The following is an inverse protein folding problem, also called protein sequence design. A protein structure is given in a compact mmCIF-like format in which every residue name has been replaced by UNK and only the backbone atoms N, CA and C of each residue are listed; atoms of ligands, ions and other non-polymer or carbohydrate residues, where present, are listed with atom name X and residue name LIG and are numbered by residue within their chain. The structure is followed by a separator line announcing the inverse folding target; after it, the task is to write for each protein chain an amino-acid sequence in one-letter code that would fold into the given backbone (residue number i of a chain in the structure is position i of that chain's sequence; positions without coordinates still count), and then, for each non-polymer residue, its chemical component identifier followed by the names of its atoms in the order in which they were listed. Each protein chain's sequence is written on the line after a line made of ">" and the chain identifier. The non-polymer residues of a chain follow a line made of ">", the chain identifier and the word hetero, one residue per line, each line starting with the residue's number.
data_IF_399712091813
#
_entry.id   IF_399712091813
#
_cell.length_a   1.000
_cell.length_b   1.000
_cell.length_c   1.000
_cell.angle_alpha   90.00
_cell.angle_beta   90.00
_cell.angle_gamma   90.00
#
_symmetry.space_group_name_H-M   'P 1'
#
loop_
_entity.id
_entity.type
_entity.pdbx_description
1 polymer ?
#
# COMPACT_ATOMS: atom_id res chain seq x y z
N UNK A 1 -6.65 5.26 8.48
CA UNK A 1 -5.04 4.62 8.43
C UNK A 1 -4.41 5.51 9.11
N UNK A 2 -3.41 5.34 9.75
CA UNK A 2 -2.23 6.60 10.24
C UNK A 2 -0.94 6.12 9.18
N UNK A 3 -0.05 7.02 8.90
CA UNK A 3 0.87 7.31 8.05
C UNK A 3 2.01 6.44 8.35
N UNK A 4 2.15 6.06 9.45
CA UNK A 4 3.29 4.84 9.94
C UNK A 4 2.52 3.40 9.69
N UNK A 5 1.24 3.23 9.84
CA UNK A 5 1.10 2.11 10.02
C UNK A 5 1.06 1.43 7.88
N UNK A 6 0.64 2.86 6.99
CA UNK A 6 0.39 2.01 5.77
C UNK A 6 1.95 2.50 5.25
N UNK A 7 3.06 3.24 5.84
CA UNK A 7 4.58 2.99 5.49
C UNK A 7 5.31 1.71 5.90
N UNK A 8 4.97 1.19 7.41
CA UNK A 8 5.44 -0.25 7.80
C UNK A 8 4.96 -1.06 6.94
N UNK A 9 3.00 -1.14 6.05
CA UNK A 9 3.05 -2.39 5.33
C UNK A 9 3.96 -2.60 4.13
N UNK A 10 4.06 -0.47 3.28
CA UNK A 10 4.75 -0.84 2.14
C UNK A 10 6.02 -1.40 2.57
N UNK A 11 6.70 -1.10 3.71
CA UNK A 11 8.32 -1.22 3.65
C UNK A 11 8.29 -2.92 3.89
N UNK A 12 7.59 -3.43 4.25
CA UNK A 12 7.33 -4.92 4.33
C UNK A 12 7.28 -5.88 3.32
N UNK A 13 6.02 -5.80 2.46
CA UNK A 13 5.11 -6.16 1.45
C UNK A 13 6.21 -5.70 -0.05
N UNK A 14 6.63 -4.49 0.04
CA UNK A 14 6.77 -3.72 -1.48
C UNK A 14 8.09 -4.86 -1.83
N UNK A 15 8.85 -5.61 -1.15
CA UNK A 15 10.04 -6.71 -1.52
C UNK A 15 9.80 -7.86 -1.67
N UNK A 16 8.08 -8.56 -2.18
CA UNK A 16 7.33 -9.33 -2.60
C UNK A 16 6.40 -9.27 -3.69
N UNK A 17 5.97 -7.56 -3.56
CA UNK A 17 5.51 -7.32 -5.40
C UNK A 17 6.68 -6.45 -6.03
N UNK A 18 6.33 -7.10 -7.41
CA UNK A 18 7.07 -6.06 -8.75
C UNK A 18 7.01 -4.15 -8.41
N UNK A 19 5.59 -4.38 -7.95
CA UNK A 19 5.26 -2.93 -8.05
C UNK A 19 4.03 -2.27 -7.12
N UNK A 20 3.91 -1.39 -6.51
CA UNK A 20 2.98 -0.84 -5.92
C UNK A 20 2.50 0.58 -5.97
N UNK A 21 1.38 0.78 -6.76
CA UNK A 21 0.95 2.32 -6.80
C UNK A 21 0.12 2.53 -6.65
N UNK A 22 -0.33 3.89 -6.32
CA UNK A 22 -2.08 4.25 -5.75
C UNK A 22 -1.81 5.88 -5.17
N UNK A 23 -2.74 5.90 -4.89
CA UNK A 23 -3.21 6.96 -3.78
C UNK A 23 -3.94 6.72 -2.75
N UNK A 24 -3.55 7.35 -0.90
CA UNK A 24 -4.24 6.76 0.11
C UNK A 24 -4.62 7.80 0.95
N UNK A 25 -5.52 7.51 1.43
CA UNK A 25 -5.76 8.66 2.90
C UNK A 25 -5.60 8.23 4.03
N UNK A 26 -4.52 9.07 4.69
CA UNK A 26 -4.43 8.58 5.81
C UNK A 26 -4.73 9.72 6.82
N UNK A 27 -4.24 9.68 8.42
CA UNK A 27 -4.31 10.88 9.12
C UNK A 27 -4.08 12.42 8.84
N UNK A 28 -3.27 12.09 8.14
CA UNK A 28 -2.24 13.48 7.82
C UNK A 28 -2.61 13.99 6.29
N UNK A 29 -3.52 13.28 5.65
CA UNK A 29 -3.65 13.86 4.53
C UNK A 29 -3.82 12.65 3.12
N UNK A 30 -3.55 13.37 2.43
CA UNK A 30 -4.21 12.29 0.96
C UNK A 30 -2.16 12.04 0.26
N UNK A 31 -2.22 10.81 -0.11
CA UNK A 31 -1.07 10.37 -0.74
C UNK A 31 -0.33 9.74 -1.70
N UNK A 32 0.23 10.05 -2.79
CA UNK A 32 0.42 9.06 -3.61
C UNK A 32 1.65 8.20 -3.68
N UNK A 33 1.30 7.02 -3.81
CA UNK A 33 2.39 5.84 -3.48
C UNK A 33 2.94 5.77 -4.79
N UNK A 34 4.07 4.98 -4.73
CA UNK A 34 4.94 4.47 -6.05
C UNK A 34 6.26 4.04 -5.64
N UNK A 35 6.22 2.19 -4.78
CA UNK A 35 6.72 1.60 -4.88
C UNK A 35 7.44 0.54 -6.07
N UNK A 36 8.65 0.32 -6.33
CA UNK A 36 9.23 -0.43 -7.27
C UNK A 36 10.64 -1.24 -6.34
N UNK A 37 10.57 -2.34 -6.27
CA UNK A 37 11.07 -3.42 -5.47
C UNK A 37 11.30 -3.03 -4.10
N UNK A 38 12.40 -2.40 -3.40
CA UNK A 38 12.25 -2.33 -2.32
C UNK A 38 12.36 -0.19 -2.23
N UNK A 39 12.67 0.20 -2.96
CA UNK A 39 12.78 1.40 -3.28
C UNK A 39 11.16 1.99 -2.87
N UNK A 40 10.56 3.02 -1.95
CA UNK A 40 9.15 3.47 -1.35
C UNK A 40 9.07 4.87 -1.60
N UNK A 41 8.32 5.52 -2.93
CA UNK A 41 8.23 6.57 -2.75
C UNK A 41 6.53 7.20 -2.36
N UNK A 42 6.87 8.06 -1.48
CA UNK A 42 5.29 8.30 -0.44
C UNK A 42 5.42 9.99 -0.62
N UNK A 43 4.10 10.77 -1.47
CA UNK A 43 4.19 12.18 -2.01
C UNK A 43 2.69 12.83 -1.30
N UNK A 44 2.90 14.00 -0.34
CA UNK A 44 1.75 14.85 -0.08
C UNK A 44 1.08 14.69 -0.95
N UNK A 45 0.03 14.73 -1.21
CA UNK A 45 -0.80 15.63 -2.57
C UNK A 45 -1.76 16.12 -1.74
N UNK A 46 -1.48 17.74 -2.38
CA UNK A 46 -2.30 18.70 -2.41
C UNK A 46 -4.26 18.60 -2.59
N UNK A 47 -4.40 17.84 -3.41
CA UNK A 47 -5.64 17.72 -3.50
C UNK A 47 -6.36 16.05 -3.47
N UNK A 48 -7.83 16.00 -2.94
CA UNK A 48 -7.87 14.75 -2.21
C UNK A 48 -8.05 13.84 -3.79
N UNK A 49 -8.23 12.42 -3.53
CA UNK A 49 -8.65 11.74 -4.58
C UNK A 49 -10.30 11.13 -4.24
N UNK A 50 -10.87 10.81 -5.02
CA UNK A 50 -12.35 10.54 -4.96
C UNK A 50 -12.08 9.08 -3.68
N UNK A 51 -10.75 8.19 -4.04
CA UNK A 51 -11.15 7.00 -3.20
C UNK A 51 -9.66 6.21 -2.60
N UNK A 52 -9.37 5.50 -1.60
CA UNK A 52 -7.99 4.91 -1.36
C UNK A 52 -7.84 3.78 -2.24
N UNK A 53 -7.04 3.71 -3.12
CA UNK A 53 -6.76 2.14 -3.83
C UNK A 53 -5.51 1.81 -3.97
N UNK A 54 -4.61 0.98 -4.13
CA UNK A 54 -3.44 0.27 -4.28
C UNK A 54 -3.82 -0.55 -5.41
N UNK A 55 -2.86 -0.62 -6.41
CA UNK A 55 -2.78 -1.49 -7.91
C UNK A 55 -1.14 -2.36 -7.25
N UNK A 56 -1.80 -3.12 -7.06
CA UNK A 56 -0.12 -4.04 -6.89
C UNK A 56 0.03 -5.04 -7.52
N UNK A 57 1.43 -5.25 -8.41
CA UNK A 57 1.73 -6.24 -9.64
C UNK A 57 2.37 -7.05 -8.79
N UNK A 58 2.23 -8.45 -8.71
CA UNK A 58 3.31 -9.23 -8.55
C UNK A 58 3.45 -10.36 -9.37
N UNK A 59 4.62 -11.15 -9.21
CA UNK A 59 5.21 -12.38 -10.09
C UNK A 59 3.90 -13.02 -10.03
N UNK A 60 3.41 -13.91 -11.66
CA UNK A 60 2.42 -15.36 -11.69
C UNK A 60 2.23 -16.34 -10.70
N UNK A 61 3.89 -16.88 -10.41
CA UNK A 61 4.11 -18.10 -9.65
C UNK A 61 3.84 -18.15 -8.10
N UNK A 62 3.62 -16.50 -7.24
CA UNK A 62 3.59 -16.50 -6.04
C UNK A 62 2.21 -16.01 -5.69
N UNK A 63 0.97 -17.01 -5.00
CA UNK A 63 0.28 -16.35 -4.44
C UNK A 63 0.42 -15.16 -3.32
N UNK A 64 0.54 -13.85 -3.86
CA UNK A 64 0.96 -12.94 -2.77
C UNK A 64 -0.41 -12.49 -1.82
N UNK A 65 -1.95 -13.02 -2.37
CA UNK A 65 -2.88 -12.99 -1.13
C UNK A 65 -3.50 -13.08 0.02
N UNK A 66 -2.39 -13.78 0.57
CA UNK A 66 -2.32 -14.61 1.75
C UNK A 66 -1.19 -13.66 2.96
N UNK A 67 -0.02 -13.33 2.29
CA UNK A 67 0.63 -12.26 2.62
C UNK A 67 -0.14 -11.13 3.00
N UNK A 68 0.00 -10.73 1.36
CA UNK A 68 -0.94 -9.44 1.67
C UNK A 68 -1.92 -8.95 2.25
N UNK A 69 -3.03 -9.83 3.18
CA UNK A 69 -3.90 -9.95 3.99
C UNK A 69 -2.94 -9.94 5.01
N UNK A 70 -2.63 -10.49 5.27
CA UNK A 70 -1.83 -10.88 7.09
C UNK A 70 -0.52 -9.74 7.22
N UNK A 71 0.14 -8.98 6.47
CA UNK A 71 0.89 -8.36 6.79
C UNK A 71 -0.21 -6.92 6.83
N UNK A 72 -1.27 -6.81 5.85
CA UNK A 72 -1.89 -5.22 5.96
C UNK A 72 -2.38 -5.40 7.57
N UNK A 73 -2.97 -6.65 7.79
CA UNK A 73 -3.42 -6.42 9.24
C UNK A 73 -2.75 -6.28 10.36
N UNK A 74 -1.24 -6.70 10.14
CA UNK A 74 -0.33 -6.19 11.47
C UNK A 74 -0.40 -4.58 11.39
N UNK A 75 -0.12 -3.92 10.89
CA UNK A 75 -0.04 -2.38 10.49
C UNK A 75 -1.17 -1.70 10.67
N UNK A 76 -2.40 -2.42 9.79
CA UNK A 76 -3.94 -1.66 9.50
C UNK A 76 -4.61 -2.38 10.42
N UNK A 77 -5.78 -1.01 11.00
CA UNK A 77 -7.02 -1.77 11.03
C UNK A 77 -7.60 -1.51 10.32
N UNK A 78 -8.02 -0.74 9.32
CA UNK A 78 -8.96 -1.20 8.23
C UNK A 78 -9.49 -2.18 7.58
N UNK A 79 -9.96 -2.57 7.32
CA UNK A 79 -10.65 -3.89 6.32
C UNK A 79 -9.78 -3.39 5.11
N UNK A 80 -9.03 -4.64 4.07
CA UNK A 80 -8.80 -4.36 2.74
C UNK A 80 -9.99 -5.29 1.74
N UNK A 81 -10.35 -4.88 0.74
CA UNK A 81 -11.21 -4.74 -0.32
C UNK A 81 -10.56 -5.68 -1.44
N UNK A 82 -10.58 -6.23 -2.05
CA UNK A 82 -9.79 -6.91 -3.47
C UNK A 82 -10.75 -6.84 -4.39
N UNK A 83 -10.19 -6.29 -5.17
CA UNK A 83 -11.44 -6.19 -6.64
C UNK A 83 -10.66 -6.70 -7.48
#
# INVERSE_FOLDING_TARGET
>A
MSLKGLLNFLTEFSPIALRIKGEMKTSQGWYRIDCVGNQVNFERLNKASSNSCLVIISRREKSIIKELKSIWKRYNRQELSLV
#
